data_IF_005513412716
#
_entry.id   IF_005513412716
#
_cell.length_a   1.000
_cell.length_b   1.000
_cell.length_c   1.000
_cell.angle_alpha   90.00
_cell.angle_beta   90.00
_cell.angle_gamma   90.00
#
_symmetry.space_group_name_H-M   'P 1'
#
loop_
_entity.id
_entity.type
_entity.pdbx_description
1 polymer ?
#
# COMPACT_ATOMS: atom_id res chain seq x y z
N UNK A 1 -31.16 -5.57 -5.20
CA UNK A 1 -29.82 -5.58 -5.56
C UNK A 1 -28.96 -4.08 -4.72
N UNK A 2 -29.32 -3.93 -3.88
CA UNK A 2 -28.38 -2.98 -3.10
C UNK A 2 -27.22 -3.01 -2.63
N UNK A 3 -26.88 -4.39 -2.41
CA UNK A 3 -25.44 -4.61 -1.78
C UNK A 3 -24.16 -4.63 -2.31
N UNK A 4 -24.31 -4.85 -3.92
CA UNK A 4 -23.43 -5.09 -4.77
C UNK A 4 -22.82 -3.71 -4.84
N UNK A 5 -24.03 -2.76 -5.01
CA UNK A 5 -23.03 -1.40 -5.26
C UNK A 5 -22.96 -0.69 -4.29
N UNK A 6 -22.74 -1.17 -3.11
CA UNK A 6 -22.00 -0.61 -2.22
C UNK A 6 -20.67 -0.36 -1.68
N UNK A 7 -21.00 -2.22 -1.74
CA UNK A 7 -19.14 -3.17 -2.53
C UNK A 7 -18.38 -2.20 -3.35
N UNK A 8 -19.08 -2.12 -4.35
CA UNK A 8 -18.20 -1.88 -5.76
C UNK A 8 -17.65 -0.05 -5.15
N UNK A 9 -18.54 0.58 -4.70
CA UNK A 9 -18.29 2.05 -4.29
C UNK A 9 -17.22 2.24 -2.84
N UNK A 10 -17.31 1.64 -1.96
CA UNK A 10 -16.61 1.35 -0.69
C UNK A 10 -14.76 0.68 -1.57
N UNK A 11 -14.74 -0.20 -2.25
CA UNK A 11 -13.99 -0.31 -3.25
C UNK A 11 -13.37 0.69 -3.52
N UNK A 12 -13.91 1.38 -4.75
CA UNK A 12 -13.50 2.18 -5.57
C UNK A 12 -12.87 3.43 -4.84
N UNK A 13 -13.61 3.61 -4.08
CA UNK A 13 -13.11 4.97 -2.53
C UNK A 13 -11.72 4.60 -1.89
N UNK A 14 -11.59 3.82 -1.43
CA UNK A 14 -10.15 2.94 -0.92
C UNK A 14 -9.24 3.30 -1.74
N UNK A 15 -9.59 2.54 -3.08
CA UNK A 15 -8.62 2.63 -4.15
C UNK A 15 -8.12 4.07 -4.44
N UNK A 16 -8.94 4.82 -4.82
CA UNK A 16 -8.94 6.57 -4.74
C UNK A 16 -8.03 7.15 -3.56
N UNK A 17 -8.68 6.59 -2.48
CA UNK A 17 -7.54 6.96 -1.44
C UNK A 17 -6.25 6.38 -1.45
N UNK A 18 -5.99 5.25 -1.53
CA UNK A 18 -5.06 4.55 -2.29
C UNK A 18 -3.89 5.57 -3.26
N UNK A 19 -4.70 5.57 -4.20
CA UNK A 19 -4.14 6.44 -5.36
C UNK A 19 -3.41 7.68 -4.84
N UNK A 20 -4.25 8.44 -4.29
CA UNK A 20 -3.68 9.91 -3.91
C UNK A 20 -3.10 9.89 -2.37
N UNK A 21 -2.63 8.69 -1.95
CA UNK A 21 -1.94 8.98 -0.63
C UNK A 21 -2.61 9.70 0.14
N UNK A 22 -4.01 9.27 0.47
CA UNK A 22 -5.07 10.14 1.85
C UNK A 22 -5.29 9.62 2.58
N UNK A 23 -4.96 8.00 2.68
CA UNK A 23 -5.58 6.70 3.71
C UNK A 23 -4.75 7.02 4.97
N UNK A 24 -4.74 6.84 6.04
CA UNK A 24 -4.30 7.62 7.06
C UNK A 24 -3.32 5.85 8.02
N UNK A 25 -2.04 6.26 7.15
CA UNK A 25 -0.93 5.50 7.10
C UNK A 25 -0.02 6.68 7.93
N UNK A 26 0.78 6.55 8.78
CA UNK A 26 1.50 7.11 10.22
C UNK A 26 2.64 8.29 8.31
N UNK A 27 3.21 7.87 7.65
CA UNK A 27 3.69 9.19 6.80
C UNK A 27 2.40 10.06 6.21
N UNK A 28 1.27 10.17 5.67
CA UNK A 28 0.30 10.76 5.63
C UNK A 28 -0.31 11.94 7.13
N UNK A 29 -0.20 10.64 8.03
CA UNK A 29 -0.99 11.35 9.17
C UNK A 29 0.53 11.82 10.17
N UNK A 30 2.00 12.25 9.78
CA UNK A 30 2.85 13.14 9.88
C UNK A 30 2.26 14.02 9.19
N UNK A 31 2.41 14.03 8.10
CA UNK A 31 1.94 15.47 7.27
C UNK A 31 0.90 16.36 7.49
N UNK A 32 -0.39 16.15 7.82
CA UNK A 32 -1.26 16.36 8.86
C UNK A 32 -1.21 16.75 10.35
N UNK A 33 0.11 16.69 10.82
CA UNK A 33 0.54 17.30 12.13
C UNK A 33 -0.52 16.12 13.14
N UNK A 34 -0.92 14.96 12.82
CA UNK A 34 -1.58 14.10 13.55
C UNK A 34 -1.25 13.12 14.44
N UNK A 35 0.12 12.50 14.13
CA UNK A 35 1.27 11.61 14.66
C UNK A 35 2.51 12.56 14.79
N UNK A 36 3.61 11.56 15.60
CA UNK A 36 4.66 12.69 16.01
C UNK A 36 5.68 12.11 15.18
N UNK A 37 5.65 10.92 14.40
CA UNK A 37 6.10 10.26 13.69
C UNK A 37 5.79 9.37 12.58
N UNK A 38 6.92 9.79 11.07
CA UNK A 38 6.03 8.87 10.27
C UNK A 38 6.51 7.41 9.92
N UNK A 39 7.23 6.62 11.20
CA UNK A 39 7.93 5.48 11.17
C UNK A 39 6.90 4.51 11.64
N UNK A 40 6.80 3.36 11.23
CA UNK A 40 6.07 2.53 11.65
C UNK A 40 6.83 1.42 12.23
N UNK A 41 6.63 1.55 13.56
CA UNK A 41 7.26 0.77 14.54
C UNK A 41 7.85 -0.68 14.25
N UNK A 42 7.19 -1.62 13.27
CA UNK A 42 7.61 -3.19 13.09
C UNK A 42 9.07 -2.63 12.00
N UNK A 43 9.01 -1.84 11.09
CA UNK A 43 10.04 -1.42 9.75
C UNK A 43 11.19 -0.41 10.28
N UNK A 44 10.39 0.25 10.89
CA UNK A 44 11.44 1.83 11.39
C UNK A 44 11.22 2.85 9.76
N UNK A 45 10.92 2.16 9.22
CA UNK A 45 10.82 3.50 7.52
C UNK A 45 9.68 4.31 7.89
N UNK A 46 9.50 5.23 7.13
CA UNK A 46 8.18 5.81 6.90
C UNK A 46 6.88 4.98 6.17
N UNK A 47 5.89 4.76 7.03
CA UNK A 47 4.73 4.41 6.38
C UNK A 47 4.16 4.73 5.27
N UNK A 48 4.74 4.68 3.88
CA UNK A 48 4.14 5.16 2.80
C UNK A 48 3.49 4.21 2.30
N UNK A 49 2.36 4.19 1.61
CA UNK A 49 1.71 3.17 0.21
C UNK A 49 2.32 2.57 -0.27
N UNK A 50 3.34 2.68 -1.07
CA UNK A 50 4.69 2.06 -1.25
C UNK A 50 4.71 0.97 -0.33
N UNK A 51 5.27 1.67 0.49
CA UNK A 51 5.59 0.58 1.77
C UNK A 51 4.50 -0.38 2.14
N UNK A 52 3.73 0.34 2.80
CA UNK A 52 2.51 -0.88 2.91
C UNK A 52 2.12 -1.89 2.18
N UNK A 53 1.76 -1.06 1.04
CA UNK A 53 1.69 -2.12 -0.39
C UNK A 53 2.66 -3.16 -0.98
N UNK A 54 3.49 -2.96 -1.54
CA UNK A 54 4.82 -3.30 -1.58
C UNK A 54 6.07 -4.15 -0.69
N UNK A 55 6.35 -3.32 0.33
CA UNK A 55 7.54 -3.91 0.94
C UNK A 55 7.37 -4.09 2.42
N UNK A 56 6.19 -3.56 3.35
CA UNK A 56 6.20 -4.18 4.13
C UNK A 56 6.33 -5.23 5.24
N UNK A 57 7.41 -5.84 6.03
CA UNK A 57 7.46 -7.27 6.22
C UNK A 57 6.24 -7.98 6.43
N UNK A 58 5.81 -7.09 7.64
CA UNK A 58 4.23 -7.79 8.14
C UNK A 58 3.07 -8.06 7.02
N UNK A 59 3.17 -7.13 6.18
CA UNK A 59 1.94 -7.68 5.10
C UNK A 59 2.42 -8.59 4.10
N UNK A 60 3.37 -9.07 4.41
CA UNK A 60 4.17 -10.08 3.18
C UNK A 60 3.21 -11.10 2.82
N UNK A 61 2.40 -11.90 4.20
CA UNK A 61 1.94 -13.43 4.28
C UNK A 61 0.44 -12.71 3.37
N UNK A 62 -0.48 -11.74 3.62
CA UNK A 62 -1.49 -11.10 2.76
C UNK A 62 -1.35 -10.57 1.32
N UNK A 63 0.14 -10.07 1.23
CA UNK A 63 0.51 -10.02 -0.33
C UNK A 63 0.49 -11.31 -1.15
N UNK A 64 1.24 -12.80 -0.46
CA UNK A 64 1.16 -13.81 -1.33
C UNK A 64 -0.60 -14.50 -1.31
N UNK A 65 -1.05 -13.93 -0.35
CA UNK A 65 -2.57 -14.79 -0.39
C UNK A 65 -2.83 -13.70 -1.29
N UNK A 66 -3.36 -12.48 -2.00
CA UNK A 66 -3.63 -11.73 -2.61
C UNK A 66 -3.23 -12.55 -4.07
N UNK A 67 -1.86 -12.23 -4.32
CA UNK A 67 -1.03 -12.87 -5.54
C UNK A 67 -1.87 -14.28 -5.93
N UNK A 68 -1.87 -15.03 -5.15
CA UNK A 68 -2.42 -16.62 -5.49
C UNK A 68 -3.35 -16.48 -5.93
N UNK A 69 -4.74 -15.55 -4.71
CA UNK A 69 -6.01 -15.59 -5.45
C UNK A 69 -6.35 -14.77 -6.34
N UNK A 70 -5.45 -13.49 -7.39
CA UNK A 70 -5.32 -13.22 -8.54
C UNK A 70 -4.78 -13.88 -9.53
N UNK A 71 -3.59 -14.24 -9.12
CA UNK A 71 -3.32 -15.54 -10.26
C UNK A 71 -4.12 -16.32 -10.65
N UNK A 72 -4.99 -17.08 -9.97
CA UNK A 72 -6.60 -18.31 -9.30
C UNK A 72 -7.02 -17.58 -10.32
N UNK A 73 -7.47 -16.29 -10.18
CA UNK A 73 -8.41 -15.53 -11.52
C UNK A 73 -8.57 -15.92 -12.80
N UNK A 74 -9.32 -16.44 -13.78
CA UNK A 74 -8.60 -16.40 -14.80
C UNK A 74 -8.43 -15.50 -15.99
N UNK A 75 -8.31 -14.00 -15.74
CA UNK A 75 -8.18 -12.78 -16.10
C UNK A 75 -6.66 -12.15 -15.38
N UNK A 76 -6.14 -12.81 -15.44
CA UNK A 76 -4.63 -12.07 -14.09
C UNK A 76 -3.28 -13.04 -15.11
N UNK A 77 -4.19 -13.84 -15.86
CA UNK A 77 -2.06 -14.74 -16.53
C UNK A 77 -1.15 -13.68 -16.93
N UNK A 78 -1.28 -12.48 -16.94
CA UNK A 78 -0.22 -11.83 -17.57
C UNK A 78 0.61 -11.14 -16.42
N UNK A 79 0.05 -11.28 -15.01
CA UNK A 79 1.13 -10.63 -13.78
C UNK A 79 1.66 -11.69 -13.00
N UNK A 80 1.68 -13.09 -13.46
CA UNK A 80 2.15 -14.57 -13.30
C UNK A 80 3.33 -14.34 -13.00
N UNK A 81 4.29 -13.50 -13.88
CA UNK A 81 5.73 -13.22 -13.75
C UNK A 81 5.83 -11.99 -13.79
N UNK A 82 5.57 -11.33 -12.89
CA UNK A 82 5.63 -9.93 -12.51
C UNK A 82 6.51 -9.94 -11.23
N UNK A 83 7.42 -10.01 -11.41
CA UNK A 83 8.79 -10.05 -10.74
C UNK A 83 8.94 -8.53 -10.28
N UNK A 84 8.85 -8.10 -9.12
CA UNK A 84 8.67 -6.39 -8.82
C UNK A 84 10.17 -6.42 -8.70
N UNK A 85 10.31 -4.95 -9.63
CA UNK A 85 11.34 -4.24 -9.79
C UNK A 85 12.37 -4.43 -8.29
N UNK A 86 13.35 -4.70 -8.03
CA UNK A 86 14.31 -3.59 -7.19
C UNK A 86 14.42 -2.09 -7.20
N UNK A 87 12.93 -1.78 -6.38
CA UNK A 87 12.68 -0.53 -6.25
C UNK A 87 13.82 -0.47 -4.66
N UNK A 88 14.57 0.48 -5.10
CA UNK A 88 15.32 0.37 -4.18
C UNK A 88 14.57 1.66 -3.61
N UNK A 89 15.03 1.69 -1.61
CA UNK A 89 14.47 2.41 -0.66
C UNK A 89 14.46 4.34 -1.20
N UNK A 90 13.19 4.50 -1.79
CA UNK A 90 13.48 5.79 -2.16
C UNK A 90 14.47 6.65 -1.25
N UNK A 91 15.54 7.41 -1.46
CA UNK A 91 16.62 7.80 -0.84
C UNK A 91 15.56 8.74 0.04
N UNK A 92 16.07 9.33 1.15
CA UNK A 92 15.29 10.09 2.37
C UNK A 92 15.60 11.50 1.76
N UNK A 93 14.60 12.45 0.79
CA UNK A 93 15.56 13.85 1.01
C UNK A 93 16.51 14.37 1.75
N UNK A 94 17.80 14.76 1.49
CA UNK A 94 18.06 15.13 2.14
C UNK A 94 18.03 16.27 3.28
N UNK A 95 18.49 15.85 4.46
CA UNK A 95 18.00 16.91 6.09
C UNK A 95 18.99 17.92 5.06
N UNK A 96 18.11 19.28 4.85
CA UNK A 96 19.16 20.45 5.17
C UNK A 96 19.21 21.02 6.55
N UNK A 97 20.46 20.56 6.96
CA UNK A 97 20.86 21.44 8.29
C UNK A 97 21.64 22.41 8.75
#
# INVERSE_FOLDING_TARGET
MQVLGQLEKGLASTIHQLCSNHIPLNAYLHQIKQVDSPKYPHCHTPETISHYLLFCKQYRTHRKELRKYIISTAGFQHIRNYRPPNILPHETPPTTH
#
